data_IF_882185956115
#
_entry.id   IF_882185956115
#
_cell.length_a   1.000
_cell.length_b   1.000
_cell.length_c   1.000
_cell.angle_alpha   90.00
_cell.angle_beta   90.00
_cell.angle_gamma   90.00
#
_symmetry.space_group_name_H-M   'P 1'
#
loop_
_entity.id
_entity.type
_entity.pdbx_description
1 polymer ?
#
# COMPACT_ATOMS: atom_id res chain seq x y z
N UNK A 1 11.81 -20.55 -19.58
CA UNK A 1 11.42 -19.38 -19.24
C UNK A 1 11.43 -19.39 -18.17
N UNK A 2 12.21 -18.41 -17.65
CA UNK A 2 12.16 -18.06 -15.89
C UNK A 2 10.97 -17.34 -15.38
N UNK A 3 10.20 -18.23 -14.40
CA UNK A 3 9.51 -17.53 -14.09
C UNK A 3 9.51 -16.47 -13.19
N UNK A 4 9.07 -15.18 -13.50
CA UNK A 4 9.09 -14.31 -12.71
C UNK A 4 7.99 -13.92 -11.67
N UNK A 5 7.96 -13.99 -10.48
CA UNK A 5 7.50 -13.72 -9.46
C UNK A 5 6.77 -12.39 -9.75
N UNK A 6 5.25 -12.65 -9.35
CA UNK A 6 4.29 -11.37 -9.52
C UNK A 6 3.68 -11.26 -8.06
N UNK A 7 4.38 -9.41 -8.01
CA UNK A 7 3.81 -9.60 -6.24
C UNK A 7 2.94 -8.21 -6.08
N UNK A 8 1.66 -8.34 -5.63
CA UNK A 8 0.49 -7.37 -5.76
C UNK A 8 1.53 -6.80 -4.30
N UNK A 9 1.70 -5.32 -4.25
CA UNK A 9 2.58 -4.33 -3.41
C UNK A 9 1.34 -3.88 -1.95
N UNK A 10 -0.04 -4.05 -2.02
CA UNK A 10 -0.96 -2.71 -1.90
C UNK A 10 -2.62 -4.05 -2.65
N UNK A 11 -2.56 -4.88 -1.01
CA UNK A 11 -4.27 -5.12 -1.28
C UNK A 11 -4.97 -5.25 0.46
N UNK A 12 -6.18 -5.13 0.58
CA UNK A 12 -7.26 -5.16 1.29
C UNK A 12 -7.49 -6.32 2.07
N UNK A 13 -7.68 -7.08 3.28
CA UNK A 13 -8.46 -8.17 3.81
C UNK A 13 -9.19 -7.31 5.35
N UNK A 14 -9.74 -8.56 5.54
CA UNK A 14 -10.49 -8.41 6.86
C UNK A 14 -10.73 -9.60 7.28
N UNK A 15 -11.04 -9.64 8.77
CA UNK A 15 -11.86 -10.48 9.86
C UNK A 15 -13.34 -11.57 8.85
N UNK A 16 -13.41 -12.30 8.91
CA UNK A 16 -14.42 -12.60 7.89
C UNK A 16 -15.37 -12.37 8.79
N UNK A 17 -16.13 -12.20 10.13
CA UNK A 17 -16.60 -11.60 10.63
C UNK A 17 -17.27 -10.37 10.69
N UNK A 18 -16.16 -9.80 9.38
CA UNK A 18 -16.54 -8.03 9.69
C UNK A 18 -16.25 -7.61 8.34
N UNK A 19 -15.96 -8.66 6.94
CA UNK A 19 -15.31 -8.54 5.68
C UNK A 19 -16.88 -8.05 5.35
N UNK A 20 -17.92 -8.89 5.31
CA UNK A 20 -19.37 -8.33 4.48
C UNK A 20 -19.59 -7.60 5.05
N UNK A 21 -19.84 -6.83 6.04
CA UNK A 21 -20.43 -5.45 6.74
C UNK A 21 -18.98 -4.15 6.26
N UNK A 22 -17.65 -4.61 6.11
CA UNK A 22 -17.45 -3.44 6.16
C UNK A 22 -17.03 -3.35 4.19
N UNK A 23 -17.15 -4.08 3.54
CA UNK A 23 -16.97 -4.11 2.35
C UNK A 23 -18.28 -3.31 1.81
N UNK A 24 -19.41 -3.50 2.30
CA UNK A 24 -20.97 -3.13 2.35
C UNK A 24 -20.82 -1.68 2.41
N UNK A 25 -20.15 -1.34 3.97
CA UNK A 25 -19.95 0.04 4.01
C UNK A 25 -19.18 1.25 3.64
N UNK A 26 -18.02 0.09 3.16
CA UNK A 26 -16.66 1.02 1.98
C UNK A 26 -17.30 1.39 0.69
N UNK A 27 -18.32 0.41 -0.03
CA UNK A 27 -18.39 0.62 -0.83
C UNK A 27 -19.28 1.76 -1.02
N UNK A 28 -20.58 2.01 -0.20
CA UNK A 28 -21.69 2.68 0.07
C UNK A 28 -20.94 4.38 0.24
N UNK A 29 -19.94 4.27 1.27
CA UNK A 29 -19.00 5.71 1.02
C UNK A 29 -18.42 6.02 -0.07
N UNK A 30 -17.46 5.02 -1.01
CA UNK A 30 -16.86 5.48 -1.78
C UNK A 30 -17.44 5.23 -3.12
N UNK A 31 -18.41 4.89 -3.55
CA UNK A 31 -19.65 4.68 -5.14
C UNK A 31 -18.59 3.68 -5.45
N UNK A 32 -17.82 3.47 -5.11
CA UNK A 32 -16.85 2.06 -6.22
C UNK A 32 -17.51 0.49 -5.65
N UNK A 33 -17.57 -0.20 -7.00
CA UNK A 33 -18.32 -1.29 -6.62
C UNK A 33 -16.78 -2.44 -6.47
N UNK A 34 -16.49 -3.21 -5.41
CA UNK A 34 -15.43 -4.09 -5.02
C UNK A 34 -15.45 -5.19 -5.98
N UNK A 35 -14.32 -5.55 -6.26
CA UNK A 35 -14.14 -6.55 -7.16
C UNK A 35 -14.15 -8.29 -6.40
N UNK A 36 -13.79 -7.60 -5.22
CA UNK A 36 -14.17 -8.95 -4.68
C UNK A 36 -14.88 -8.97 -3.22
N UNK A 37 -14.80 -9.82 -2.03
CA UNK A 37 -15.61 -10.15 -0.82
C UNK A 37 -14.87 -9.75 0.61
N UNK A 38 -13.69 -8.98 0.38
CA UNK A 38 -12.63 -8.37 1.42
C UNK A 38 -12.17 -9.83 2.56
N UNK A 39 -12.26 -10.84 2.07
CA UNK A 39 -11.97 -11.84 3.17
C UNK A 39 -10.30 -12.35 2.36
N UNK A 40 -9.34 -13.16 3.44
CA UNK A 40 -8.12 -13.91 3.58
C UNK A 40 -7.94 -14.45 2.32
N UNK A 41 -9.52 -15.60 2.54
CA UNK A 41 -9.71 -17.12 1.41
C UNK A 41 -10.20 -15.88 -0.04
N UNK A 42 -10.88 -14.88 -0.14
CA UNK A 42 -11.41 -14.34 -0.99
C UNK A 42 -9.87 -13.73 -1.82
N UNK A 43 -8.97 -13.28 -1.46
CA UNK A 43 -7.55 -12.62 -1.58
C UNK A 43 -6.90 -14.08 -2.46
N UNK A 44 -6.72 -15.05 -1.26
CA UNK A 44 -5.97 -16.06 -2.18
C UNK A 44 -6.72 -16.67 -2.85
N UNK A 45 -7.98 -17.01 -3.32
CA UNK A 45 -8.60 -17.30 -5.04
C UNK A 45 -8.33 -16.36 -5.60
N UNK A 46 -8.40 -14.88 -5.44
CA UNK A 46 -8.08 -13.84 -6.51
C UNK A 46 -6.58 -14.23 -6.61
N UNK A 47 -5.82 -14.32 -6.40
CA UNK A 47 -4.20 -14.28 -6.51
C UNK A 47 -4.09 -15.61 -7.17
N UNK A 48 -4.63 -16.96 -6.86
CA UNK A 48 -4.58 -18.01 -7.78
C UNK A 48 -5.27 -18.04 -9.30
N UNK A 49 -6.19 -17.31 -9.18
CA UNK A 49 -7.21 -17.05 -10.81
C UNK A 49 -6.51 -16.07 -11.79
N UNK A 50 -5.74 -15.10 -10.87
CA UNK A 50 -4.64 -13.75 -11.62
C UNK A 50 -3.51 -14.31 -12.22
N UNK A 51 -2.35 -15.32 -11.21
CA UNK A 51 -1.66 -16.02 -11.49
C UNK A 51 -0.41 -14.62 -10.21
N UNK A 52 -0.90 -14.40 -9.14
CA UNK A 52 -0.43 -13.39 -8.71
C UNK A 52 0.18 -14.72 -7.47
N UNK A 53 1.60 -14.48 -7.05
CA UNK A 53 2.75 -15.38 -6.25
C UNK A 53 2.73 -15.09 -5.05
N UNK A 54 2.29 -13.92 -4.55
CA UNK A 54 2.45 -13.20 -3.02
C UNK A 54 1.53 -11.65 -3.80
N UNK A 55 1.30 -11.53 -1.85
CA UNK A 55 0.24 -10.71 -2.09
C UNK A 55 0.62 -9.39 -0.60
N UNK A 56 0.49 -8.10 -0.86
CA UNK A 56 1.36 -7.89 0.67
C UNK A 56 -0.45 -7.16 1.03
N UNK A 57 -0.99 -7.52 1.98
CA UNK A 57 -2.10 -6.91 2.88
C UNK A 57 -1.91 -5.48 4.01
N UNK A 58 -2.63 -5.21 3.66
CA UNK A 58 -2.43 -3.36 4.16
C UNK A 58 -3.26 -3.47 4.99
N UNK A 59 -3.03 -3.71 6.46
CA UNK A 59 -4.38 -3.63 7.55
C UNK A 59 -3.84 -1.61 7.85
N UNK A 60 -5.09 -1.51 8.28
CA UNK A 60 -5.59 0.17 8.70
C UNK A 60 -6.29 0.21 9.88
N UNK A 61 -5.78 0.49 10.99
CA UNK A 61 -6.10 0.66 12.60
C UNK A 61 -6.56 2.51 12.61
N UNK A 62 -8.19 2.16 12.45
CA UNK A 62 -8.59 3.41 11.42
C UNK A 62 -9.31 4.94 13.11
N UNK A 63 -8.85 4.16 14.45
CA UNK A 63 -8.95 4.55 15.75
C UNK A 63 -8.16 3.54 16.64
N UNK A 64 -7.41 4.83 17.59
CA UNK A 64 -6.39 4.00 18.71
C UNK A 64 -7.46 2.39 19.42
N UNK A 65 -8.47 2.14 19.41
CA UNK A 65 -8.97 1.39 20.22
C UNK A 65 -8.46 -0.14 19.44
N UNK A 66 -8.89 0.19 17.78
CA UNK A 66 -8.73 -0.99 16.96
C UNK A 66 -7.08 -1.73 16.77
N UNK A 67 -6.29 -1.12 16.95
CA UNK A 67 -4.85 -1.18 16.67
C UNK A 67 -4.38 -2.43 17.10
N UNK A 68 -4.48 -2.64 18.52
CA UNK A 68 -4.15 -4.24 19.00
C UNK A 68 -5.49 -5.18 17.81
N UNK A 69 -6.57 -5.42 17.37
CA UNK A 69 -7.53 -6.18 17.08
C UNK A 69 -7.01 -6.15 15.71
N UNK A 70 -6.59 -5.22 14.92
CA UNK A 70 -5.94 -5.21 13.57
C UNK A 70 -4.83 -5.89 13.59
N UNK A 71 -4.11 -5.60 14.78
CA UNK A 71 -2.15 -6.05 14.55
C UNK A 71 -2.47 -7.69 14.66
N UNK A 72 -3.33 -8.29 15.46
CA UNK A 72 -3.42 -9.35 15.85
C UNK A 72 -4.23 -10.01 14.90
N UNK A 73 -5.02 -9.50 14.01
CA UNK A 73 -5.95 -9.79 12.51
C UNK A 73 -4.07 -9.80 11.19
N UNK A 74 -3.71 -8.73 11.78
CA UNK A 74 -2.15 -8.80 10.51
C UNK A 74 -1.34 -10.09 11.02
N UNK A 75 -0.76 -10.59 12.29
CA UNK A 75 0.03 -11.55 12.32
C UNK A 75 -0.68 -13.11 11.86
N UNK A 76 -2.26 -13.04 12.07
CA UNK A 76 -2.90 -14.33 11.59
C UNK A 76 -2.95 -14.72 10.06
N UNK A 77 -3.33 -13.14 9.79
CA UNK A 77 -3.36 -13.28 7.89
C UNK A 77 -1.27 -13.88 7.38
N UNK A 78 -0.57 -13.73 8.47
CA UNK A 78 0.59 -13.56 7.85
C UNK A 78 1.03 -15.24 7.49
N UNK A 79 0.55 -15.73 8.43
CA UNK A 79 0.69 -17.26 8.60
C UNK A 79 0.61 -18.00 6.55
N UNK A 80 -0.49 -16.86 6.26
CA UNK A 80 -0.39 -17.72 4.58
C UNK A 80 0.75 -17.48 4.23
N UNK A 81 1.78 -18.53 3.23
CA UNK A 81 3.03 -18.21 2.83
C UNK A 81 2.50 -17.07 1.70
N UNK A 82 1.24 -16.95 0.95
CA UNK A 82 1.64 -16.62 -0.02
C UNK A 82 1.01 -15.32 0.28
N UNK A 83 0.76 -14.70 1.51
CA UNK A 83 0.53 -13.19 2.29
C UNK A 83 1.58 -12.67 2.75
N UNK A 84 1.80 -11.55 2.84
CA UNK A 84 2.64 -10.39 3.72
C UNK A 84 1.84 -9.45 4.03
N UNK A 85 1.64 -9.83 5.59
CA UNK A 85 0.85 -9.20 6.01
C UNK A 85 1.43 -7.64 7.26
N UNK A 86 1.26 -6.15 6.25
CA UNK A 86 1.80 -5.15 6.83
C UNK A 86 0.95 -4.68 8.83
N UNK A 87 1.25 -4.36 9.70
CA UNK A 87 0.68 -3.96 10.78
C UNK A 87 0.07 -2.71 10.32
N UNK A 88 -0.39 -1.92 11.51
CA UNK A 88 -0.88 -0.68 11.28
C UNK A 88 -0.90 0.34 12.66
N UNK A 89 -1.01 1.22 13.08
CA UNK A 89 -1.11 1.95 14.34
C UNK A 89 -1.66 3.75 14.46
N UNK A 90 -2.32 3.82 15.39
CA UNK A 90 -2.67 5.04 15.31
C UNK A 90 -1.50 5.87 16.31
N UNK A 91 -1.45 7.31 15.73
CA UNK A 91 -1.29 8.14 16.63
C UNK A 91 -1.36 8.29 18.08
N UNK A 92 -2.44 8.34 18.38
CA UNK A 92 -3.13 8.30 19.69
C UNK A 92 -3.02 6.93 20.41
N UNK A 93 -2.84 5.67 19.66
CA UNK A 93 -2.70 4.46 20.50
C UNK A 93 -1.31 4.54 21.24
N UNK A 94 -1.26 2.70 22.05
CA UNK A 94 0.41 2.80 22.34
C UNK A 94 1.35 1.69 21.45
N UNK A 95 1.85 3.27 20.24
CA UNK A 95 2.07 2.86 19.27
C UNK A 95 3.38 2.06 19.75
N UNK A 96 4.23 2.60 20.15
CA UNK A 96 5.41 1.63 20.76
C UNK A 96 5.58 0.59 20.91
N UNK A 97 4.08 0.22 22.01
CA UNK A 97 4.56 -1.28 22.61
C UNK A 97 3.41 -1.83 21.20
N UNK A 98 2.95 -1.57 20.64
CA UNK A 98 1.93 -2.26 19.30
C UNK A 98 3.52 -2.45 17.95
N UNK A 99 4.20 -1.56 18.18
CA UNK A 99 5.24 -1.74 17.19
C UNK A 99 5.98 -2.75 17.40
N UNK A 100 6.60 -2.80 18.74
CA UNK A 100 7.29 -3.87 19.46
C UNK A 100 6.41 -5.75 19.01
N UNK A 101 5.45 -5.52 19.51
CA UNK A 101 4.62 -6.54 19.20
C UNK A 101 4.74 -6.91 17.86
N UNK A 102 4.55 -6.23 17.11
CA UNK A 102 4.90 -6.57 15.26
C UNK A 102 5.62 -6.94 15.12
N UNK A 103 6.99 -6.32 15.83
CA UNK A 103 8.51 -6.95 15.04
C UNK A 103 8.51 -8.27 15.54
N UNK A 104 8.56 -8.50 16.71
CA UNK A 104 8.53 -9.66 17.45
C UNK A 104 7.71 -11.13 16.85
N UNK A 105 6.77 -10.60 15.85
CA UNK A 105 5.80 -11.01 15.03
C UNK A 105 6.49 -11.57 14.00
N UNK A 106 7.08 -11.04 13.47
CA UNK A 106 7.86 -10.87 12.31
C UNK A 106 7.14 -10.48 11.35
N UNK A 107 6.17 -9.39 11.82
CA UNK A 107 5.67 -8.54 10.61
C UNK A 107 6.87 -7.49 10.04
N UNK A 108 7.11 -6.84 9.03
CA UNK A 108 8.16 -6.35 8.38
C UNK A 108 7.64 -4.97 7.88
N UNK A 109 6.66 -4.52 7.86
CA UNK A 109 5.53 -3.03 7.26
C UNK A 109 4.88 -3.26 7.85
N UNK A 110 4.86 -1.09 7.94
CA UNK A 110 3.23 -0.60 8.44
C UNK A 110 2.71 -0.02 7.27
N UNK A 111 0.95 -0.13 7.51
CA UNK A 111 0.47 0.74 6.76
C UNK A 111 -0.40 1.60 8.01
N UNK A 112 -0.23 3.13 7.36
CA UNK A 112 -0.47 4.26 7.41
C UNK A 112 -1.74 5.08 6.76
N UNK A 113 -2.67 5.42 7.20
CA UNK A 113 -3.72 6.36 6.33
C UNK A 113 -4.31 7.59 6.68
N UNK A 114 -3.34 8.65 6.44
CA UNK A 114 -3.88 9.79 7.29
C UNK A 114 -5.50 10.09 7.38
N UNK A 115 -6.15 9.50 5.80
CA UNK A 115 -7.68 10.47 5.71
C UNK A 115 -8.43 9.65 7.23
N UNK A 116 -8.70 8.22 7.05
CA UNK A 116 -9.27 7.31 7.87
C UNK A 116 -8.32 7.69 9.56
N UNK A 117 -7.52 7.95 9.80
CA UNK A 117 -6.48 7.90 11.09
C UNK A 117 -6.82 9.57 11.09
N UNK A 118 -7.59 10.44 10.32
CA UNK A 118 -7.33 11.68 11.04
C UNK A 118 -6.45 12.56 11.49
N UNK A 119 -5.26 12.11 10.80
CA UNK A 119 -4.00 13.33 11.11
C UNK A 119 -3.41 13.76 9.33
N UNK A 120 -2.97 14.97 9.67
CA UNK A 120 -2.36 15.41 8.48
C UNK A 120 -1.03 14.82 8.43
N UNK A 121 -0.18 14.06 7.00
CA UNK A 121 1.25 13.14 7.07
C UNK A 121 2.31 14.15 7.68
N UNK A 122 1.64 15.64 7.49
CA UNK A 122 3.02 16.90 7.49
C UNK A 122 2.91 17.61 9.04
N UNK A 123 1.94 16.60 9.93
CA UNK A 123 1.43 17.30 11.42
C UNK A 123 2.89 17.04 12.30
N UNK A 124 3.78 17.88 12.99
CA UNK A 124 4.95 18.14 13.44
C UNK A 124 3.95 17.03 14.87
N UNK A 125 3.38 16.43 14.81
CA UNK A 125 2.49 15.88 16.08
C UNK A 125 2.75 14.12 16.27
N UNK A 126 2.82 14.01 14.34
CA UNK A 126 3.02 12.64 14.06
C UNK A 126 4.27 11.84 13.64
N UNK A 127 5.45 12.95 13.93
CA UNK A 127 6.83 13.06 13.74
C UNK A 127 7.34 11.93 14.31
N UNK A 128 7.12 11.53 16.12
CA UNK A 128 7.52 10.57 16.78
C UNK A 128 7.09 9.27 16.55
N UNK A 129 5.90 9.04 15.82
CA UNK A 129 5.52 8.00 15.13
C UNK A 129 6.18 7.49 14.10
N UNK A 130 6.67 8.00 13.54
CA UNK A 130 7.52 7.72 11.95
C UNK A 130 8.74 7.55 12.43
N UNK A 131 9.52 8.08 13.19
CA UNK A 131 10.76 8.01 13.73
C UNK A 131 10.52 6.66 14.48
N UNK A 132 9.52 6.13 15.66
CA UNK A 132 9.54 4.98 15.42
C UNK A 132 9.33 3.82 15.06
N UNK A 133 8.69 4.19 14.08
CA UNK A 133 8.40 3.20 12.59
C UNK A 133 9.68 2.73 12.28
N UNK A 134 10.63 3.51 11.41
CA UNK A 134 11.91 3.77 10.32
C UNK A 134 12.46 3.19 11.44
N UNK A 135 12.56 3.52 13.15
CA UNK A 135 13.67 2.83 13.91
C UNK A 135 13.83 1.91 13.83
N UNK A 136 12.34 0.63 14.28
CA UNK A 136 12.46 -0.47 13.65
C UNK A 136 12.93 -0.83 12.56
N UNK A 137 12.82 -0.31 11.80
CA UNK A 137 13.24 -0.72 10.13
C UNK A 137 11.97 -1.41 9.61
N UNK A 138 10.75 -0.93 9.69
CA UNK A 138 9.60 -1.50 8.83
C UNK A 138 9.87 -0.70 7.44
N UNK A 139 8.98 -1.38 6.65
CA UNK A 139 8.80 -0.44 5.24
C UNK A 139 7.38 0.25 6.04
N UNK A 140 7.35 1.37 5.63
CA UNK A 140 6.18 2.12 6.03
C UNK A 140 5.58 2.55 4.76
N UNK A 141 4.45 1.81 4.31
CA UNK A 141 3.20 2.54 3.42
C UNK A 141 2.37 3.61 3.66
N UNK A 142 2.15 4.69 3.10
CA UNK A 142 1.10 5.54 3.82
C UNK A 142 -0.06 5.47 2.01
N UNK A 143 -1.39 5.78 2.31
CA UNK A 143 -2.34 6.37 1.18
C UNK A 143 -1.97 7.85 1.24
N UNK A 144 -2.29 7.70 -0.18
CA UNK A 144 -1.63 9.52 -0.65
C UNK A 144 -2.79 10.39 -1.48
N UNK A 145 -2.67 11.06 -1.28
CA UNK A 145 -4.05 11.70 -2.34
C UNK A 145 -5.64 11.92 -2.09
N UNK A 146 -6.56 11.92 -2.54
CA UNK A 146 -8.10 11.88 -2.43
C UNK A 146 -8.71 10.31 -1.41
N UNK A 147 -8.84 10.05 -0.66
CA UNK A 147 -9.92 9.06 -0.26
C UNK A 147 -11.32 10.05 -0.50
N UNK A 148 -12.18 9.11 -1.39
CA UNK A 148 -13.21 9.43 -1.72
C UNK A 148 -14.90 9.10 -0.89
N UNK A 149 -14.32 8.04 0.07
CA UNK A 149 -14.79 7.29 1.09
C UNK A 149 -14.34 8.56 2.32
N UNK A 150 -13.97 9.06 2.36
CA UNK A 150 -13.69 10.16 3.68
C UNK A 150 -14.22 12.04 3.33
N UNK A 151 -13.85 12.43 1.89
CA UNK A 151 -14.09 13.58 1.85
C UNK A 151 -12.32 14.53 1.76
N UNK A 152 -12.86 15.69 1.91
CA UNK A 152 -12.07 16.84 2.43
C UNK A 152 -11.70 17.22 4.39
N UNK A 153 -10.65 17.55 4.69
CA UNK A 153 -9.18 17.48 3.85
C UNK A 153 -8.65 17.11 3.29
N UNK A 154 -8.09 16.46 2.73
CA UNK A 154 -7.19 15.68 2.18
C UNK A 154 -6.06 15.46 2.35
N UNK A 155 -6.08 14.69 3.68
CA UNK A 155 -4.80 14.61 4.75
C UNK A 155 -3.87 14.43 4.29
N UNK A 156 -2.83 13.68 3.26
CA UNK A 156 -1.84 13.55 2.40
C UNK A 156 -2.02 13.93 1.06
N UNK A 157 -2.27 15.03 0.79
CA UNK A 157 -2.33 15.84 -0.32
C UNK A 157 -0.74 15.62 -0.70
N UNK A 158 -0.10 15.69 -1.79
CA UNK A 158 0.80 16.02 -2.58
C UNK A 158 1.72 16.86 -2.00
N UNK A 159 1.33 18.39 -1.83
CA UNK A 159 2.57 19.23 -0.93
C UNK A 159 2.44 18.93 0.64
N UNK A 160 1.66 18.20 1.02
CA UNK A 160 2.11 18.03 2.16
C UNK A 160 3.06 16.76 2.32
N UNK A 161 2.63 15.28 1.27
CA UNK A 161 3.95 14.43 1.32
C UNK A 161 4.56 15.15 1.32
N UNK A 162 5.13 15.92 -0.18
CA UNK A 162 6.69 16.19 -0.40
C UNK A 162 7.14 17.00 1.18
N UNK A 163 6.23 17.89 1.89
CA UNK A 163 7.29 18.38 3.29
C UNK A 163 8.18 17.46 4.02
N UNK A 164 7.56 16.23 4.16
CA UNK A 164 8.06 14.80 5.27
C UNK A 164 9.31 14.15 4.31
N UNK A 165 9.35 14.31 3.12
CA UNK A 165 10.32 13.46 2.38
C UNK A 165 12.20 13.97 2.87
N UNK A 166 12.15 14.62 3.81
CA UNK A 166 13.46 15.13 3.90
C UNK A 166 13.70 14.08 5.33
N UNK A 167 12.76 13.66 6.03
CA UNK A 167 12.96 12.58 7.42
C UNK A 167 12.61 11.24 6.72
N UNK A 168 12.30 10.88 5.26
CA UNK A 168 12.34 9.60 4.69
C UNK A 168 13.22 9.02 3.86
N UNK A 169 14.56 10.24 3.78
CA UNK A 169 15.89 9.81 2.67
C UNK A 169 16.43 8.71 3.16
N UNK A 170 16.77 7.69 2.17
CA UNK A 170 17.13 6.33 2.85
C UNK A 170 16.32 5.49 3.26
N UNK A 171 14.88 5.97 3.42
CA UNK A 171 14.09 4.83 4.16
C UNK A 171 13.08 3.91 3.23
N UNK A 172 12.73 3.18 3.55
CA UNK A 172 12.14 1.91 3.16
C UNK A 172 10.10 3.00 3.21
N UNK A 173 9.66 3.84 2.20
CA UNK A 173 8.65 4.35 2.66
C UNK A 173 7.78 4.49 1.10
N UNK A 174 7.01 4.24 0.91
CA UNK A 174 5.88 3.95 0.04
C UNK A 174 4.46 4.74 -0.07
N UNK A 175 4.58 5.19 -1.41
CA UNK A 175 3.17 6.65 -1.23
C UNK A 175 2.77 5.75 -2.40
N UNK A 176 1.40 4.71 -2.05
CA UNK A 176 0.45 4.81 -2.81
C UNK A 176 0.33 5.47 -3.83
N UNK A 177 -0.89 4.85 -4.68
CA UNK A 177 -1.50 5.32 -5.83
C UNK A 177 -1.14 6.41 -6.81
N UNK A 178 0.84 5.90 -7.31
CA UNK A 178 1.06 6.72 -7.31
C UNK A 178 1.42 8.17 -6.96
N UNK A 179 1.26 8.37 -5.76
CA UNK A 179 1.75 9.48 -4.93
C UNK A 179 0.69 10.35 -4.87
N UNK A 180 -0.50 10.11 -5.28
CA UNK A 180 -1.85 11.37 -4.88
C UNK A 180 -2.93 10.43 -6.12
N UNK A 181 -3.73 9.49 -5.23
CA UNK A 181 -4.92 9.08 -5.94
C UNK A 181 -6.03 10.42 -6.18
N UNK A 182 -6.35 10.51 -7.50
CA UNK A 182 -7.09 11.64 -7.92
C UNK A 182 -6.53 13.25 -7.97
N UNK A 183 -4.97 12.99 -7.61
CA UNK A 183 -4.14 13.91 -7.52
C UNK A 183 -2.75 14.48 -8.37
N UNK A 184 -2.75 13.52 -9.82
CA UNK A 184 -1.64 12.82 -10.22
C UNK A 184 -1.41 13.80 -10.79
N UNK A 185 -1.92 15.01 -11.26
CA UNK A 185 -1.18 16.40 -11.56
C UNK A 185 -0.18 16.56 -10.53
N UNK A 186 -0.75 17.31 -9.34
CA UNK A 186 0.02 17.51 -8.27
C UNK A 186 1.01 16.59 -7.79
N UNK A 187 0.77 15.58 -7.88
CA UNK A 187 1.59 14.22 -7.66
C UNK A 187 3.09 14.34 -8.34
N UNK A 188 3.01 14.84 -9.29
CA UNK A 188 4.15 15.50 -10.22
C UNK A 188 5.01 16.03 -9.20
N UNK A 189 5.33 16.60 -8.23
CA UNK A 189 6.35 17.16 -7.25
C UNK A 189 6.80 16.28 -6.35
N UNK A 190 6.47 14.98 -6.54
CA UNK A 190 6.72 13.38 -5.92
C UNK A 190 8.01 12.70 -7.16
N UNK A 191 7.65 13.13 -8.05
CA UNK A 191 8.49 12.44 -9.58
C UNK A 191 10.10 12.32 -9.37
N UNK A 192 11.24 11.50 -9.42
CA UNK A 192 12.45 11.27 -9.00
C UNK A 192 12.87 11.73 -7.30
N UNK A 193 12.42 11.67 -6.43
CA UNK A 193 12.42 11.47 -5.13
C UNK A 193 12.48 10.59 -4.46
N UNK A 194 13.32 9.97 -3.50
CA UNK A 194 14.28 8.77 -2.70
C UNK A 194 12.95 8.18 -2.27
N UNK A 195 11.81 7.97 -2.93
CA UNK A 195 10.79 6.84 -2.21
C UNK A 195 10.23 5.83 -2.97
N UNK A 196 9.71 5.08 -2.91
CA UNK A 196 8.98 3.76 -3.50
C UNK A 196 7.25 4.84 -4.16
N UNK A 197 6.59 4.26 -5.53
CA UNK A 197 5.48 4.52 -5.50
C UNK A 197 4.90 2.76 -5.77
N UNK A 198 3.23 2.69 -5.62
CA UNK A 198 2.61 1.87 -5.90
C UNK A 198 1.55 2.22 -7.21
N UNK A 199 0.90 1.40 -8.49
CA UNK A 199 0.29 1.55 -8.93
C UNK A 199 -1.39 1.16 -8.73
N UNK A 200 -1.24 0.84 -7.83
CA UNK A 200 -3.00 0.66 -7.03
C UNK A 200 -4.04 1.62 -7.43
N UNK A 201 -5.07 1.80 -8.14
CA UNK A 201 -6.42 2.88 -8.26
C UNK A 201 -5.84 3.36 -9.84
N UNK A 202 -4.59 3.59 -10.29
CA UNK A 202 -4.09 3.77 -11.15
C UNK A 202 -4.96 3.23 -12.57
N UNK A 203 -5.18 1.57 -12.94
CA UNK A 203 -5.52 1.19 -13.88
C UNK A 203 -7.09 1.66 -14.48
N UNK A 204 -7.76 2.22 -13.57
CA UNK A 204 -9.48 2.40 -14.13
C UNK A 204 -9.49 4.06 -14.61
N UNK A 205 -8.56 4.84 -13.99
CA UNK A 205 -8.37 6.31 -13.71
C UNK A 205 -7.40 6.71 -14.21
N UNK A 206 -6.41 6.26 -14.86
CA UNK A 206 -5.10 7.16 -15.18
C UNK A 206 -4.94 6.62 -16.45
N UNK A 207 -4.65 7.54 -17.72
CA UNK A 207 -4.39 6.96 -19.03
C UNK A 207 -2.75 6.79 -19.22
N UNK A 208 -2.91 6.01 -19.80
CA UNK A 208 -1.70 5.02 -19.85
C UNK A 208 -0.43 5.70 -20.05
N UNK A 209 -0.30 7.07 -21.15
CA UNK A 209 0.67 8.13 -21.61
C UNK A 209 1.02 8.58 -20.20
N UNK A 210 -0.21 8.91 -19.59
CA UNK A 210 0.51 9.74 -18.13
C UNK A 210 1.34 8.61 -17.21
N UNK A 211 0.69 7.61 -16.52
CA UNK A 211 1.29 6.86 -16.02
C UNK A 211 2.64 6.27 -16.49
N UNK A 212 2.81 6.20 -17.73
CA UNK A 212 4.29 5.80 -18.51
C UNK A 212 4.61 7.04 -18.10
N UNK A 213 4.78 8.26 -18.52
CA UNK A 213 5.92 9.21 -18.60
C UNK A 213 5.96 9.34 -16.38
N UNK A 214 5.11 9.10 -15.49
CA UNK A 214 5.48 9.70 -14.36
C UNK A 214 6.24 8.33 -13.90
N UNK A 215 5.90 6.78 -14.47
CA UNK A 215 6.88 6.21 -13.87
C UNK A 215 8.32 6.35 -15.09
N UNK A 216 8.72 6.62 -16.18
CA UNK A 216 10.24 7.30 -16.76
C UNK A 216 10.48 8.20 -15.92
N UNK A 217 10.20 9.58 -15.38
CA UNK A 217 10.32 10.54 -14.73
C UNK A 217 10.54 10.46 -13.24
N UNK A 218 10.12 9.26 -12.87
CA UNK A 218 10.82 8.38 -11.08
C UNK A 218 11.79 7.54 -11.35
N UNK A 219 12.04 6.90 -10.61
CA UNK A 219 12.72 5.85 -10.64
C UNK A 219 12.10 4.39 -10.87
N UNK A 220 12.30 3.85 -12.32
CA UNK A 220 11.14 2.66 -12.54
C UNK A 220 11.41 1.30 -11.85
N UNK A 221 12.71 1.41 -11.06
CA UNK A 221 13.05 0.15 -10.14
C UNK A 221 12.25 0.87 -8.96
N UNK A 222 11.83 1.78 -8.42
CA UNK A 222 10.67 2.36 -7.58
C UNK A 222 9.70 2.65 -7.29
N UNK A 223 9.30 1.58 -8.37
CA UNK A 223 7.61 1.29 -8.63
C UNK A 223 6.71 -0.05 -8.76
N UNK A 224 6.21 0.24 -7.90
CA UNK A 224 5.64 -1.61 -7.16
C UNK A 224 4.22 -1.64 -7.82
N UNK A 225 3.78 -2.72 -8.75
CA UNK A 225 2.83 -3.39 -9.03
C UNK A 225 1.74 -3.63 -7.64
N UNK A 226 0.26 -3.17 -7.71
CA UNK A 226 0.05 -2.73 -6.72
C UNK A 226 -2.47 -2.89 -7.49
N UNK A 227 -2.87 -3.69 -6.87
CA UNK A 227 -4.36 -3.59 -7.30
C UNK A 227 -5.32 -2.70 -6.56
N UNK A 228 -5.09 -2.51 -5.18
CA UNK A 228 -5.87 -1.95 -4.38
C UNK A 228 -7.11 -3.15 -3.78
N UNK A 229 -6.77 -4.63 -4.30
CA UNK A 229 -7.79 -5.08 -3.93
C UNK A 229 -8.04 -5.47 -2.89
N UNK A 230 -9.67 -5.64 -2.76
CA UNK A 230 -10.84 -5.75 -3.81
C UNK A 230 -11.57 -4.91 -4.18
N UNK A 231 -10.84 -3.90 -4.56
CA UNK A 231 -11.58 -2.08 -5.09
C UNK A 231 -10.92 -2.49 -6.61
N UNK A 232 -10.05 -3.44 -7.18
CA UNK A 232 -10.20 -3.08 -8.32
C UNK A 232 -9.48 -4.94 -8.87
N UNK A 233 -9.50 -5.56 -9.73
CA UNK A 233 -9.41 -6.54 -10.29
C UNK A 233 -7.88 -6.53 -10.42
N UNK A 234 -7.19 -7.60 -10.09
CA UNK A 234 -5.78 -7.92 -10.29
C UNK A 234 -5.63 -8.21 -11.61
N UNK A 235 -6.81 -8.77 -12.09
CA UNK A 235 -6.41 -8.93 -13.84
C UNK A 235 -6.28 -8.03 -14.64
N UNK A 236 -7.18 -6.24 -13.88
CA UNK A 236 -6.73 -5.30 -14.77
C UNK A 236 -5.68 -4.54 -14.40
N UNK A 237 -5.32 -4.73 -13.26
CA UNK A 237 -3.71 -4.28 -13.08
C UNK A 237 -2.96 -4.90 -13.58
N UNK A 238 -2.51 -6.15 -14.09
CA UNK A 238 -1.75 -6.36 -14.42
C UNK A 238 -1.56 -6.59 -16.10
N UNK A 239 -2.91 -6.71 -17.06
CA UNK A 239 -3.23 -6.06 -18.07
C UNK A 239 -2.64 -4.67 -18.58
N UNK A 240 -3.09 -3.94 -17.70
CA UNK A 240 -3.08 -2.70 -17.57
C UNK A 240 -1.57 -2.43 -17.81
N UNK A 241 -0.11 -2.63 -16.27
CA UNK A 241 0.87 -2.68 -16.39
C UNK A 241 1.59 -3.42 -18.23
N UNK A 242 1.04 -4.19 -18.69
CA UNK A 242 1.91 -5.13 -19.75
C UNK A 242 1.21 -4.58 -21.18
N UNK A 243 0.65 -3.49 -20.74
CA UNK A 243 -0.25 -2.75 -22.17
C UNK A 243 0.66 -1.56 -22.13
N UNK A 244 1.41 -1.17 -21.27
CA UNK A 244 2.13 0.44 -21.48
C UNK A 244 3.19 0.26 -22.18
N UNK A 245 4.01 1.19 -22.94
CA UNK A 245 4.74 1.06 -23.70
C UNK A 245 6.18 1.47 -23.09
N UNK A 246 6.60 0.52 -22.16
CA UNK A 246 7.64 0.58 -21.34
C UNK A 246 8.05 -0.75 -21.93
N UNK A 247 9.70 -0.80 -21.74
CA UNK A 247 10.72 -1.87 -21.82
C UNK A 247 10.34 -2.88 -20.97
N UNK A 248 10.52 -4.44 -21.07
CA UNK A 248 10.06 -5.47 -20.70
C UNK A 248 10.57 -6.00 -19.81
N UNK A 249 11.74 -5.18 -19.35
CA UNK A 249 12.57 -5.70 -17.99
C UNK A 249 11.98 -4.01 -16.83
N UNK A 250 11.84 -2.87 -17.17
CA UNK A 250 11.07 -2.53 -16.82
C UNK A 250 9.64 -2.85 -16.19
N UNK A 251 8.51 -3.41 -17.15
CA UNK A 251 7.38 -4.32 -17.00
C UNK A 251 7.81 -5.44 -15.53
N UNK A 252 8.72 -6.22 -16.21
CA UNK A 252 8.92 -7.31 -14.78
C UNK A 252 9.52 -6.97 -13.45
N UNK A 253 10.08 -5.60 -13.26
CA UNK A 253 10.92 -4.79 -12.38
C UNK A 253 9.74 -4.36 -11.88
N UNK A 254 8.36 -3.95 -12.15
CA UNK A 254 7.49 -3.70 -11.58
C UNK A 254 6.22 -5.01 -10.98
N UNK A 255 6.05 -5.50 -11.62
CA UNK A 255 5.25 -6.52 -11.78
C UNK A 255 5.80 -7.53 -10.22
N UNK A 256 6.99 -7.27 -9.67
CA UNK A 256 7.42 -8.10 -8.98
C UNK A 256 8.61 -7.82 -8.45
N UNK A 257 10.10 -7.71 -9.23
CA UNK A 257 11.38 -7.75 -9.12
C UNK A 257 11.71 -6.38 -8.34
N UNK A 258 11.13 -5.37 -8.30
CA UNK A 258 10.99 -4.15 -7.60
C UNK A 258 10.78 -4.49 -5.86
N UNK A 259 9.46 -5.28 -5.57
CA UNK A 259 8.84 -5.54 -4.89
C UNK A 259 9.57 -6.60 -3.96
N UNK A 260 9.98 -7.47 -4.53
CA UNK A 260 10.84 -8.92 -4.17
C UNK A 260 12.12 -8.08 -3.33
N UNK A 261 12.90 -7.21 -4.14
CA UNK A 261 14.58 -6.27 -3.72
C UNK A 261 13.87 -5.61 -2.07
N UNK A 262 12.71 -5.18 -2.39
CA UNK A 262 12.20 -4.40 -1.10
C UNK A 262 12.04 -5.24 -0.02
N UNK A 263 11.29 -6.01 -0.26
CA UNK A 263 10.65 -7.48 0.97
C UNK A 263 11.70 -7.90 1.57
N UNK A 264 12.84 -8.27 0.29
CA UNK A 264 14.19 -9.46 1.11
C UNK A 264 15.20 -8.43 1.76
N UNK A 265 15.09 -6.84 1.42
CA UNK A 265 16.03 -6.14 2.14
C UNK A 265 15.47 -5.79 3.40
N UNK A 266 14.11 -6.14 3.47
CA UNK A 266 13.36 -6.28 4.90
C UNK A 266 13.21 -7.37 5.63
N UNK A 267 14.02 -8.42 5.29
CA UNK A 267 13.81 -10.01 5.82
C UNK A 267 12.82 -10.77 5.46
N UNK A 268 11.89 -10.62 4.39
CA UNK A 268 10.88 -11.76 3.87
C UNK A 268 11.88 -12.55 3.41
N UNK A 269 11.64 -14.26 3.29
CA UNK A 269 11.77 -14.94 2.69
C UNK A 269 11.16 -15.10 1.40
N UNK A 270 11.46 -14.91 -0.02
CA UNK A 270 10.52 -14.70 -1.62
C UNK A 270 11.08 -15.69 -2.14
#
# INVERSE_FOLDING_TARGET
MEVHMIIDFHTHAFPDALAMRTMEKLSQNSGFAPAGNGTVAGTLKSMRECGIDKSVICNIATNAKQTKNVNRFAVSANEHPELISFGSVHPESDYESELDFLKESGIIGIKLHPDYQQFFINDPKVTPLYEAILKRGFILIFHTGKDVGVGEPTHAAPDRSREVLPMFRGEKVVFAHMGGFLMWEEAEILLGEDIYLDTSGCPQLLAPEKITDMILRHNPKKILFATDYPWENPKTGLEYIRSLPLADEVKRGILGENARTLLNSNGAEL
#
